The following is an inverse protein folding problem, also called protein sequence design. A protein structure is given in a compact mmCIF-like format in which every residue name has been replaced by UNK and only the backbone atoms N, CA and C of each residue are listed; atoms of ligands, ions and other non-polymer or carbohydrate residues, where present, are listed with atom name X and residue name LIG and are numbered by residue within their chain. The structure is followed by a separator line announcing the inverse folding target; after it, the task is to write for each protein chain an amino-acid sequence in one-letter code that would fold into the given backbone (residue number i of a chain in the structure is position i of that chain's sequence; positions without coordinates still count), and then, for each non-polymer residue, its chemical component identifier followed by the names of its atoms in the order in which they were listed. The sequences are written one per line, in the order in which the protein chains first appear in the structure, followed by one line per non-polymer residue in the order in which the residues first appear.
data_IF_819021450086
#
_entry.id   IF_819021450086
#
_cell.length_a   1.000
_cell.length_b   1.000
_cell.length_c   1.000
_cell.angle_alpha   90.00
_cell.angle_beta   90.00
_cell.angle_gamma   90.00
#
_symmetry.space_group_name_H-M   'P 1'
#
loop_
_entity.id
_entity.type
_entity.pdbx_description
1 polymer ?
#
# COMPACT_ATOMS: atom_id res chain seq x y z
N UNK A 1 -65.94 -11.60 -4.53
CA UNK A 1 -67.13 -11.20 -3.67
C UNK A 1 -66.15 -10.65 -1.91
N UNK A 2 -65.96 -9.86 -1.20
CA UNK A 2 -65.43 -9.05 -0.82
C UNK A 2 -64.63 -8.38 -0.81
N UNK A 3 -64.41 -7.22 -0.59
CA UNK A 3 -63.94 -5.77 -0.11
C UNK A 3 -63.31 -5.59 1.04
N UNK A 4 -62.36 -4.77 1.09
CA UNK A 4 -61.40 -4.17 1.93
C UNK A 4 -61.41 -3.77 3.77
N UNK A 5 -60.74 -4.33 4.42
CA UNK A 5 -60.62 -3.66 5.56
C UNK A 5 -59.41 -1.98 5.85
N UNK A 6 -59.89 -1.19 6.24
CA UNK A 6 -59.67 0.22 6.47
C UNK A 6 -58.26 0.22 7.36
N UNK A 7 -57.53 0.79 7.70
CA UNK A 7 -56.54 1.48 8.28
C UNK A 7 -57.18 2.25 9.30
N UNK A 8 -55.77 2.38 10.58
CA UNK A 8 -56.41 3.23 11.31
C UNK A 8 -55.27 4.37 11.59
N UNK A 9 -55.60 5.56 10.92
CA UNK A 9 -54.46 6.74 11.17
C UNK A 9 -53.94 7.09 12.63
N UNK A 10 -53.00 7.01 12.96
CA UNK A 10 -52.14 7.36 14.28
C UNK A 10 -51.38 8.90 13.90
N UNK A 11 -52.39 9.99 14.21
CA UNK A 11 -51.65 11.47 14.87
C UNK A 11 -50.02 11.62 15.25
N UNK A 12 -49.28 12.63 15.10
CA UNK A 12 -48.40 12.55 15.99
C UNK A 12 -48.62 13.26 17.11
N UNK A 13 -48.03 13.70 17.84
CA UNK A 13 -47.76 14.47 18.55
C UNK A 13 -46.58 15.81 18.46
N UNK A 14 -46.83 17.03 18.36
CA UNK A 14 -45.39 17.96 18.18
C UNK A 14 -44.78 18.46 19.25
N UNK A 15 -43.55 19.11 19.07
CA UNK A 15 -42.78 19.99 19.44
C UNK A 15 -42.10 19.66 20.74
N UNK A 16 -40.33 19.98 20.71
CA UNK A 16 -40.22 21.23 21.21
C UNK A 16 -38.87 21.21 21.29
N UNK A 17 -38.24 22.10 20.88
CA UNK A 17 -36.99 22.76 20.63
C UNK A 17 -36.04 22.85 21.24
N UNK A 18 -34.35 22.88 20.64
CA UNK A 18 -33.60 23.50 21.02
C UNK A 18 -32.62 22.45 21.84
N UNK A 19 -31.61 22.38 20.96
CA UNK A 19 -29.97 22.35 20.66
C UNK A 19 -29.54 21.94 19.94
N UNK A 20 -29.01 23.20 19.32
CA UNK A 20 -27.80 23.66 18.22
C UNK A 20 -26.58 23.14 18.63
N UNK A 21 -26.33 21.70 18.24
CA UNK A 21 -24.81 21.53 17.79
C UNK A 21 -24.70 21.70 16.89
N UNK A 22 -23.49 22.74 17.25
CA UNK A 22 -22.50 23.13 15.92
C UNK A 22 -21.99 21.78 15.04
N UNK A 23 -21.84 21.88 14.30
CA UNK A 23 -21.40 21.37 12.76
C UNK A 23 -19.88 21.51 12.95
N UNK A 24 -19.66 19.99 13.63
CA UNK A 24 -18.21 19.62 13.09
C UNK A 24 -17.36 20.43 11.67
N UNK A 25 -16.31 20.99 12.68
CA UNK A 25 -15.53 21.94 11.70
C UNK A 25 -14.76 21.24 10.71
N UNK A 26 -15.14 20.38 9.48
CA UNK A 26 -14.41 19.96 8.49
C UNK A 26 -13.52 20.37 7.83
N UNK A 27 -11.99 20.45 8.49
CA UNK A 27 -10.69 20.83 7.78
C UNK A 27 -10.88 20.73 6.31
N UNK A 28 -10.31 21.91 6.18
CA UNK A 28 -10.59 22.26 4.63
C UNK A 28 -9.38 21.12 4.22
N UNK A 29 -9.97 20.47 3.52
CA UNK A 29 -9.15 19.41 2.59
C UNK A 29 -7.93 20.41 2.02
N UNK A 30 -6.47 19.64 2.34
CA UNK A 30 -5.08 20.46 1.86
C UNK A 30 -5.44 20.70 0.54
N UNK A 31 -5.72 22.03 -0.02
CA UNK A 31 -5.59 22.16 -1.60
C UNK A 31 -4.37 22.08 -1.98
N UNK A 32 -3.80 21.31 -2.68
CA UNK A 32 -2.51 20.94 -3.61
C UNK A 32 -2.14 22.28 -3.88
N UNK A 33 -1.04 22.98 -3.33
CA UNK A 33 -0.93 23.77 -4.22
C UNK A 33 -0.62 23.91 -5.36
N UNK A 34 -1.43 25.02 -6.00
CA UNK A 34 -1.28 25.31 -8.00
C UNK A 34 0.26 25.00 -8.46
N UNK A 35 0.43 24.22 -8.98
CA UNK A 35 2.14 23.84 -9.31
C UNK A 35 2.40 25.01 -9.22
N UNK A 36 3.58 24.84 -8.67
CA UNK A 36 4.50 25.62 -8.62
C UNK A 36 5.36 25.73 -9.91
N UNK A 37 5.03 26.56 -10.54
CA UNK A 37 5.33 26.76 -12.33
C UNK A 37 6.60 27.15 -12.18
N UNK A 38 8.35 26.79 -11.87
CA UNK A 38 9.16 27.52 -11.49
C UNK A 38 10.26 26.43 -11.43
N UNK A 39 10.04 25.00 -11.92
CA UNK A 39 11.46 24.41 -12.36
C UNK A 39 11.97 23.81 -13.59
N UNK A 40 12.35 25.06 -14.11
CA UNK A 40 12.91 24.04 -15.78
C UNK A 40 13.94 23.73 -15.52
N UNK A 41 14.13 22.77 -14.52
CA UNK A 41 15.36 21.61 -14.80
C UNK A 41 14.48 19.67 -15.35
N UNK A 42 15.38 19.64 -15.58
CA UNK A 42 15.02 17.93 -16.30
C UNK A 42 14.71 17.39 -14.81
N UNK A 43 13.64 16.88 -14.21
CA UNK A 43 13.94 16.13 -13.37
C UNK A 43 14.36 14.41 -13.69
N UNK A 44 14.89 13.38 -12.60
CA UNK A 44 15.60 12.63 -12.70
C UNK A 44 15.52 11.86 -11.96
N UNK A 45 15.71 10.51 -11.90
CA UNK A 45 15.57 9.52 -10.92
C UNK A 45 17.01 9.44 -10.77
N UNK A 46 17.75 9.44 -9.50
CA UNK A 46 18.87 9.15 -8.68
C UNK A 46 19.30 7.85 -9.76
N UNK A 47 20.82 7.74 -10.13
CA UNK A 47 21.47 5.90 -10.29
C UNK A 47 20.73 5.00 -9.31
N UNK A 48 20.09 4.06 -9.88
CA UNK A 48 19.85 2.95 -8.79
C UNK A 48 20.91 2.47 -8.47
N UNK A 49 20.78 1.82 -7.30
CA UNK A 49 22.53 1.30 -6.70
C UNK A 49 21.85 -0.05 -5.48
N UNK A 50 22.63 -0.92 -5.95
CA UNK A 50 21.90 -2.36 -4.99
C UNK A 50 22.18 -2.13 -3.44
N UNK A 51 20.90 -2.81 -2.91
CA UNK A 51 21.40 -2.37 -1.43
C UNK A 51 21.93 -3.40 -0.45
N UNK A 52 22.82 -2.88 0.14
CA UNK A 52 24.00 -3.96 0.55
C UNK A 52 23.34 -4.88 1.63
N UNK A 53 23.57 -6.36 1.36
CA UNK A 53 23.45 -6.85 2.04
C UNK A 53 24.24 -6.94 3.79
N UNK A 54 23.32 -6.71 4.75
CA UNK A 54 23.50 -6.91 6.24
C UNK A 54 24.43 -8.22 6.24
N UNK A 55 25.03 -9.06 7.18
CA UNK A 55 25.30 -9.46 7.62
C UNK A 55 25.31 -10.39 8.78
N UNK A 56 24.59 -9.52 9.64
CA UNK A 56 23.86 -9.65 11.16
C UNK A 56 24.96 -11.04 12.07
N UNK A 57 26.26 -10.51 11.69
CA UNK A 57 27.38 -11.03 12.40
C UNK A 57 27.13 -10.74 14.05
N UNK A 58 27.80 -11.67 14.78
CA UNK A 58 28.01 -11.95 15.97
C UNK A 58 28.08 -10.42 16.83
N UNK A 59 27.35 -9.72 17.74
CA UNK A 59 27.87 -8.46 18.07
C UNK A 59 27.46 -7.24 17.15
N UNK A 60 26.85 -7.78 16.45
CA UNK A 60 26.34 -6.24 15.35
C UNK A 60 25.35 -5.75 15.45
N UNK A 61 25.25 -4.13 15.59
CA UNK A 61 23.97 -3.90 16.25
C UNK A 61 22.94 -4.26 15.13
N UNK A 62 22.58 -4.51 14.04
CA UNK A 62 22.02 -4.62 12.95
C UNK A 62 21.19 -6.52 13.35
N UNK A 63 21.85 -6.91 14.31
CA UNK A 63 21.94 -8.31 15.13
C UNK A 63 21.06 -8.30 16.06
N UNK A 64 21.13 -7.22 16.65
CA UNK A 64 20.59 -6.84 18.04
C UNK A 64 19.50 -6.26 17.90
N UNK A 65 19.41 -5.12 16.87
CA UNK A 65 17.75 -4.76 16.43
C UNK A 65 16.82 -5.73 15.82
N UNK A 66 17.43 -6.73 14.99
CA UNK A 66 16.73 -7.71 14.51
C UNK A 66 16.45 -8.80 15.42
N UNK A 67 17.09 -9.28 16.44
CA UNK A 67 16.42 -9.74 17.65
C UNK A 67 15.55 -9.50 18.76
N UNK A 68 15.56 -8.05 18.92
CA UNK A 68 14.90 -7.20 19.92
C UNK A 68 13.61 -7.51 18.88
N UNK A 69 13.37 -7.08 17.71
CA UNK A 69 12.48 -6.74 16.99
C UNK A 69 11.59 -8.26 16.84
N UNK A 70 12.22 -9.42 16.63
CA UNK A 70 11.92 -10.75 16.62
C UNK A 70 11.13 -11.02 17.91
N UNK A 71 11.84 -10.59 19.12
CA UNK A 71 11.48 -10.88 20.65
C UNK A 71 10.12 -10.29 20.52
N UNK A 72 9.96 -8.84 20.26
CA UNK A 72 8.83 -8.32 20.65
C UNK A 72 7.64 -8.80 19.68
N UNK A 73 7.89 -8.82 17.95
CA UNK A 73 6.81 -9.42 17.42
C UNK A 73 6.55 -10.73 17.95
N UNK A 74 6.79 -11.51 17.93
CA UNK A 74 6.46 -13.07 18.45
C UNK A 74 5.90 -12.95 19.72
N UNK A 75 5.72 -11.82 20.67
CA UNK A 75 5.04 -11.27 22.06
C UNK A 75 3.81 -10.97 21.95
N UNK A 76 3.80 -10.72 20.18
CA UNK A 76 2.68 -9.93 19.83
C UNK A 76 1.69 -10.43 18.73
N UNK A 77 0.31 -10.23 19.51
CA UNK A 77 -0.56 -11.08 18.60
C UNK A 77 -1.50 -10.25 17.92
N UNK A 78 -1.43 -9.87 16.37
CA UNK A 78 -1.75 -8.44 15.41
C UNK A 78 -3.15 -9.02 15.05
N UNK A 79 -3.94 -8.04 14.65
CA UNK A 79 -4.75 -8.09 14.09
C UNK A 79 -4.56 -7.41 12.34
N UNK A 80 -4.91 -8.08 11.55
CA UNK A 80 -4.59 -7.86 9.84
C UNK A 80 -6.36 -7.55 9.62
N UNK A 81 -6.63 -6.42 9.40
CA UNK A 81 -7.97 -5.59 8.91
C UNK A 81 -7.54 -5.91 6.60
N UNK A 82 -8.60 -5.96 6.27
CA UNK A 82 -8.35 -5.29 4.62
C UNK A 82 -8.22 -4.06 4.82
N UNK A 83 -7.47 -3.38 3.72
CA UNK A 83 -7.05 -2.48 3.33
C UNK A 83 -7.75 -1.83 2.00
N UNK A 84 -8.77 -0.81 2.28
CA UNK A 84 -9.65 -0.47 1.20
C UNK A 84 -9.97 0.74 1.21
N UNK A 85 -9.23 1.97 -0.39
CA UNK A 85 -9.24 3.12 -0.30
C UNK A 85 -8.58 4.12 0.98
N UNK A 86 -7.75 3.10 1.79
CA UNK A 86 -6.72 3.87 2.61
C UNK A 86 -7.43 3.13 3.88
N UNK A 87 -8.73 3.20 3.86
CA UNK A 87 -9.20 2.86 4.96
C UNK A 87 -8.86 1.21 5.80
N UNK A 88 -9.22 0.81 6.91
CA UNK A 88 -8.91 -0.75 7.70
C UNK A 88 -10.47 -0.56 7.74
N UNK A 89 -10.94 -2.28 7.16
CA UNK A 89 -12.25 -2.69 7.26
C UNK A 89 -12.03 -4.06 8.00
N UNK A 90 -12.49 -4.32 8.89
CA UNK A 90 -12.48 -5.22 9.77
C UNK A 90 -14.11 -6.60 9.41
N UNK A 91 -13.86 -6.97 8.50
CA UNK A 91 -15.18 -8.30 7.99
C UNK A 91 -15.81 -8.56 9.21
N UNK A 92 -14.61 -9.21 10.35
CA UNK A 92 -15.23 -9.98 11.45
C UNK A 92 -15.75 -11.53 11.30
N UNK A 93 -15.41 -11.66 9.76
CA UNK A 93 -15.01 -13.13 9.73
C UNK A 93 -13.08 -13.28 9.51
N UNK A 94 -12.41 -13.95 10.07
CA UNK A 94 -10.96 -14.01 10.38
C UNK A 94 -10.72 -15.39 10.48
N UNK A 95 -9.65 -15.58 10.23
CA UNK A 95 -8.34 -16.69 10.19
C UNK A 95 -7.51 -16.57 11.28
N UNK A 96 -6.58 -17.36 11.27
CA UNK A 96 -5.48 -17.42 12.08
C UNK A 96 -3.89 -17.29 10.88
N UNK A 97 -3.35 -16.42 11.21
CA UNK A 97 -1.58 -17.05 10.51
C UNK A 97 -1.11 -17.24 12.02
N UNK A 98 -0.68 -18.65 11.93
CA UNK A 98 0.33 -19.10 13.11
C UNK A 98 1.94 -19.46 12.39
N UNK A 99 2.85 -19.51 12.71
CA UNK A 99 4.18 -19.69 12.58
C UNK A 99 4.56 -21.05 12.36
N UNK A 100 5.37 -21.38 10.73
CA UNK A 100 5.06 -22.62 10.15
C UNK A 100 6.06 -23.41 10.53
N UNK A 101 6.85 -23.10 11.67
CA UNK A 101 7.70 -24.24 12.78
C UNK A 101 7.14 -24.34 14.25
N UNK A 102 6.18 -23.74 14.47
CA UNK A 102 5.71 -23.64 15.81
C UNK A 102 4.07 -23.18 15.67
N UNK A 103 3.61 -24.62 15.28
CA UNK A 103 1.77 -24.20 14.51
C UNK A 103 0.93 -23.79 15.89
N UNK A 104 1.67 -24.17 16.98
CA UNK A 104 0.55 -23.39 18.14
C UNK A 104 0.99 -21.91 18.67
N UNK A 105 1.92 -21.40 17.74
CA UNK A 105 1.90 -19.90 17.96
C UNK A 105 1.30 -19.11 16.86
N UNK A 106 0.09 -18.47 17.50
CA UNK A 106 -0.27 -17.46 16.60
C UNK A 106 -0.19 -16.03 16.54
N UNK A 107 0.05 -15.84 15.82
CA UNK A 107 1.11 -14.60 14.89
C UNK A 107 0.06 -13.35 14.95
N UNK A 108 -1.32 -13.66 14.52
CA UNK A 108 -2.23 -12.85 13.96
C UNK A 108 -3.43 -13.59 13.17
N UNK A 109 -4.56 -12.75 13.53
CA UNK A 109 -5.85 -12.78 13.26
C UNK A 109 -5.96 -11.98 12.11
N UNK A 110 -5.91 -12.42 11.01
CA UNK A 110 -6.72 -11.13 9.58
C UNK A 110 -8.12 -11.97 9.33
N UNK A 111 -8.61 -10.51 8.54
CA UNK A 111 -9.92 -10.62 8.19
C UNK A 111 -10.21 -11.07 6.69
N UNK A 112 -11.13 -11.97 6.44
CA UNK A 112 -11.61 -12.73 5.26
C UNK A 112 -12.09 -11.17 4.27
N UNK A 113 -11.79 -10.79 3.20
CA UNK A 113 -12.79 -10.92 2.23
C UNK A 113 -14.15 -11.38 2.22
N UNK A 114 -14.98 -10.27 2.02
CA UNK A 114 -16.55 -11.08 1.55
C UNK A 114 -16.68 -10.21 -0.34
N UNK A 115 -17.99 -10.85 -0.79
CA UNK A 115 -18.17 -10.08 -2.55
C UNK A 115 -18.48 -8.89 -2.29
N UNK A 116 -18.93 -8.12 -1.31
CA UNK A 116 -19.51 -6.62 -0.97
C UNK A 116 -18.04 -6.41 -0.76
N UNK A 117 -16.97 -6.62 0.11
CA UNK A 117 -15.41 -6.17 0.01
C UNK A 117 -14.98 -5.50 -1.13
N UNK A 118 -14.87 -6.74 -1.95
CA UNK A 118 -14.27 -7.01 -3.20
C UNK A 118 -14.65 -5.94 -4.14
N UNK A 119 -16.30 -5.57 -4.36
CA UNK A 119 -16.58 -4.80 -4.85
C UNK A 119 -15.95 -3.55 -4.80
N UNK A 120 -16.56 -3.27 -3.40
CA UNK A 120 -15.54 -2.36 -2.54
C UNK A 120 -14.20 -1.54 -3.18
N UNK A 121 -13.58 -2.53 -3.20
CA UNK A 121 -11.94 -2.76 -3.17
C UNK A 121 -11.80 -2.34 -4.77
N UNK A 122 -12.76 -2.53 -5.94
CA UNK A 122 -12.73 -2.59 -7.86
C UNK A 122 -13.08 -1.08 -7.53
N UNK A 123 -14.19 -0.54 -6.40
CA UNK A 123 -14.65 1.10 -6.78
C UNK A 123 -13.93 1.72 -6.75
N UNK A 124 -13.28 1.63 -5.09
CA UNK A 124 -11.86 2.40 -4.69
C UNK A 124 -11.00 2.40 -5.49
N UNK A 125 -10.53 1.51 -6.18
CA UNK A 125 -9.27 1.13 -7.21
C UNK A 125 -9.59 2.57 -8.49
N UNK A 126 -10.74 2.25 -8.69
CA UNK A 126 -11.64 2.99 -10.10
C UNK A 126 -11.38 4.63 -9.58
N UNK A 127 -12.16 4.48 -8.54
CA UNK A 127 -12.13 6.23 -8.38
C UNK A 127 -10.68 6.57 -8.26
N UNK A 128 -9.65 6.02 -7.71
CA UNK A 128 -8.07 6.69 -7.34
C UNK A 128 -7.86 6.59 -9.06
N UNK A 129 -8.10 6.00 -9.47
CA UNK A 129 -7.44 6.27 -11.13
C UNK A 129 -7.57 7.21 -11.84
N UNK A 130 -8.56 8.02 -11.37
CA UNK A 130 -8.56 9.46 -12.00
C UNK A 130 -7.72 10.43 -12.05
N UNK A 131 -7.44 10.22 -10.40
CA UNK A 131 -6.50 11.58 -10.08
C UNK A 131 -4.70 10.62 -10.18
N UNK A 132 -4.68 9.38 -9.95
CA UNK A 132 -3.34 9.43 -10.01
C UNK A 132 -2.45 8.95 -11.39
N UNK A 133 -3.59 8.46 -12.53
CA UNK A 133 -3.26 8.90 -13.68
C UNK A 133 -3.16 10.39 -14.19
N UNK A 134 -3.43 11.14 -13.54
CA UNK A 134 -2.47 12.63 -13.70
C UNK A 134 -2.06 13.23 -13.30
N UNK A 135 -1.14 12.75 -12.43
CA UNK A 135 -0.06 12.49 -11.50
C UNK A 135 0.85 12.88 -12.13
N UNK A 136 1.91 13.68 -12.61
CA UNK A 136 3.39 13.51 -13.41
C UNK A 136 3.64 12.47 -12.96
N UNK A 137 4.87 11.15 -13.46
CA UNK A 137 5.11 10.36 -13.68
C UNK A 137 6.31 10.71 -12.55
N UNK A 138 7.29 11.49 -12.48
CA UNK A 138 8.35 11.83 -11.23
C UNK A 138 7.49 11.78 -9.87
N UNK A 139 6.15 12.47 -9.34
CA UNK A 139 5.69 12.03 -8.33
C UNK A 139 5.30 10.90 -7.91
N UNK A 140 4.91 9.95 -8.93
CA UNK A 140 4.09 8.75 -8.86
C UNK A 140 5.76 7.92 -8.81
N UNK A 141 6.69 8.14 -8.91
CA UNK A 141 7.87 7.17 -9.05
C UNK A 141 8.49 7.86 -7.46
N UNK A 142 8.40 8.99 -6.63
CA UNK A 142 8.91 9.33 -5.63
C UNK A 142 8.35 8.51 -4.37
N UNK A 143 7.04 8.83 -5.13
CA UNK A 143 6.39 7.32 -3.64
C UNK A 143 7.53 6.55 -3.44
N UNK A 144 7.61 5.70 -4.45
CA UNK A 144 8.58 4.39 -4.83
C UNK A 144 9.84 4.70 -4.16
N UNK A 145 10.40 5.47 -4.32
CA UNK A 145 11.55 5.80 -3.95
C UNK A 145 11.77 5.95 -2.30
N UNK A 146 11.03 6.71 -1.94
CA UNK A 146 10.71 6.88 -0.41
C UNK A 146 10.16 5.70 0.32
N UNK A 147 9.43 4.58 -0.43
CA UNK A 147 9.18 3.40 0.35
C UNK A 147 10.41 2.63 0.52
N UNK A 148 11.28 2.86 -0.34
CA UNK A 148 12.64 2.10 -0.24
C UNK A 148 13.69 2.73 0.31
N UNK A 149 13.50 4.15 0.70
CA UNK A 149 14.37 4.58 2.16
C UNK A 149 13.65 4.08 3.34
N UNK A 150 12.73 4.02 3.62
CA UNK A 150 11.87 3.73 4.54
C UNK A 150 12.17 2.22 5.05
N UNK A 151 12.29 1.38 4.01
CA UNK A 151 12.18 0.12 3.79
C UNK A 151 13.98 -0.01 4.81
N UNK A 152 14.68 0.49 3.82
CA UNK A 152 16.33 0.02 4.23
C UNK A 152 16.77 1.00 5.32
N UNK A 153 15.81 1.69 5.67
CA UNK A 153 16.32 2.00 7.23
C UNK A 153 15.01 1.66 8.20
N UNK A 154 14.31 2.42 8.55
CA UNK A 154 13.18 2.05 9.56
C UNK A 154 12.52 0.68 9.81
N UNK A 155 12.06 0.37 8.22
CA UNK A 155 11.08 -0.59 8.62
C UNK A 155 11.64 -2.14 8.51
N UNK A 156 13.36 -2.21 8.01
CA UNK A 156 14.10 -3.57 7.68
C UNK A 156 14.20 -4.53 8.36
N UNK A 157 14.35 -4.07 9.96
CA UNK A 157 14.11 -4.81 11.07
C UNK A 157 12.89 -5.79 11.23
N UNK A 158 12.08 -5.17 10.80
CA UNK A 158 10.59 -5.34 11.05
C UNK A 158 10.14 -6.68 9.94
N UNK A 159 10.29 -5.48 8.84
CA UNK A 159 10.01 -6.90 7.76
C UNK A 159 10.69 -8.46 7.72
N UNK A 160 12.16 -7.89 8.02
CA UNK A 160 12.81 -9.45 7.87
C UNK A 160 12.64 -10.36 9.30
N UNK A 161 11.74 -9.24 10.05
CA UNK A 161 11.28 -10.21 11.57
C UNK A 161 9.75 -10.83 10.76
N UNK A 162 9.30 -10.18 10.21
CA UNK A 162 8.16 -10.69 10.16
C UNK A 162 8.33 -11.64 8.66
N UNK A 163 9.25 -11.55 8.25
CA UNK A 163 9.85 -13.40 7.12
C UNK A 163 9.68 -13.99 7.89
N UNK A 164 10.86 -13.90 9.07
CA UNK A 164 11.63 -15.02 9.84
C UNK A 164 10.17 -15.65 10.54
N UNK A 165 9.73 -15.37 11.37
CA UNK A 165 8.73 -15.30 12.07
C UNK A 165 7.46 -16.34 10.67
N UNK A 166 6.86 -15.59 10.14
CA UNK A 166 5.36 -16.05 8.96
C UNK A 166 6.18 -17.18 7.96
N UNK A 167 7.41 -17.01 7.90
CA UNK A 167 7.98 -17.88 6.41
C UNK A 167 8.82 -18.65 7.02
N UNK A 168 8.93 -18.86 8.74
CA UNK A 168 10.21 -19.86 8.88
C UNK A 168 11.73 -20.12 8.34
N UNK A 169 12.23 -18.37 7.51
CA UNK A 169 13.19 -17.78 7.15
C UNK A 169 14.07 -17.58 7.88
N UNK A 170 15.67 -17.94 7.64
CA UNK A 170 17.24 -17.71 8.32
C UNK A 170 16.97 -16.23 8.26
N UNK A 171 17.93 -15.26 9.03
CA UNK A 171 18.05 -13.91 8.61
C UNK A 171 18.52 -13.46 7.36
N UNK A 172 19.51 -14.79 6.77
CA UNK A 172 20.08 -14.20 5.21
C UNK A 172 19.08 -14.34 4.60
N UNK A 173 18.14 -15.34 4.45
CA UNK A 173 17.35 -15.13 3.80
C UNK A 173 15.93 -13.93 3.59
N UNK A 174 15.96 -13.87 4.87
CA UNK A 174 15.06 -12.90 5.12
C UNK A 174 15.54 -11.29 5.03
N UNK A 175 16.88 -11.13 4.97
CA UNK A 175 17.39 -10.09 4.52
C UNK A 175 17.48 -9.69 2.93
N UNK A 176 17.63 -10.75 2.54
CA UNK A 176 17.69 -10.73 0.79
C UNK A 176 16.76 -10.40 0.17
N UNK A 177 15.28 -11.63 0.55
CA UNK A 177 14.02 -11.65 -0.28
C UNK A 177 13.19 -10.20 0.47
N UNK A 178 13.15 -10.04 1.56
CA UNK A 178 11.83 -9.21 1.95
C UNK A 178 12.77 -7.81 2.14
N UNK A 179 13.87 -7.50 2.02
CA UNK A 179 14.52 -6.61 2.24
C UNK A 179 15.14 -5.88 0.89
N UNK A 180 16.36 -6.45 0.77
CA UNK A 180 17.39 -5.77 -0.07
C UNK A 180 16.87 -5.80 -1.66
N UNK A 181 16.16 -7.13 -2.02
CA UNK A 181 15.28 -7.16 -3.24
C UNK A 181 14.27 -6.34 -3.53
N UNK A 182 13.76 -6.27 -2.39
CA UNK A 182 12.38 -5.06 -2.87
C UNK A 182 12.79 -3.83 -2.72
N UNK A 183 14.11 -3.09 -1.55
CA UNK A 183 14.40 -1.93 -1.90
C UNK A 183 15.06 -1.73 -3.49
N UNK A 184 15.36 -2.80 -4.19
CA UNK A 184 16.65 -2.65 -5.36
C UNK A 184 14.89 -2.73 -6.26
N UNK A 185 14.49 -3.39 -6.24
CA UNK A 185 12.96 -3.00 -7.32
C UNK A 185 12.67 -1.84 -7.40
N UNK A 186 12.22 -0.95 -6.19
CA UNK A 186 11.67 -0.09 -6.19
C UNK A 186 12.30 1.07 -6.89
N UNK A 187 13.90 1.46 -6.65
CA UNK A 187 14.84 1.65 -6.97
C UNK A 187 14.79 1.96 -8.71
N UNK A 188 14.94 0.70 -9.08
CA UNK A 188 15.65 -0.18 -10.26
C UNK A 188 13.90 0.40 -11.29
N UNK A 189 13.10 -0.03 -10.73
CA UNK A 189 11.81 0.15 -11.66
C UNK A 189 11.22 1.51 -11.51
N UNK A 190 11.64 2.61 -10.51
CA UNK A 190 11.36 4.19 -10.95
C UNK A 190 12.74 4.18 -11.63
N UNK A 191 13.81 3.89 -12.21
CA UNK A 191 14.46 4.25 -12.69
C UNK A 191 14.43 4.01 -14.45
N UNK A 192 13.79 2.41 -14.90
CA UNK A 192 12.84 1.95 -15.86
C UNK A 192 12.19 3.06 -16.04
N UNK A 193 11.50 3.24 -15.48
CA UNK A 193 10.36 3.76 -15.77
C UNK A 193 10.45 5.33 -16.60
N UNK A 194 11.33 5.99 -15.85
CA UNK A 194 12.19 7.07 -16.48
C UNK A 194 12.93 6.54 -17.89
N UNK A 195 13.43 5.85 -18.08
CA UNK A 195 13.87 5.24 -19.41
C UNK A 195 12.87 5.05 -20.24
N UNK A 196 11.72 4.58 -19.70
CA UNK A 196 10.40 3.90 -20.65
C UNK A 196 10.16 5.68 -21.58
N UNK A 197 10.07 6.40 -20.73
CA UNK A 197 9.58 7.96 -20.73
C UNK A 197 10.34 8.46 -21.91
N UNK A 198 11.75 8.52 -21.60
CA UNK A 198 12.51 9.11 -22.51
C UNK A 198 12.96 8.23 -23.34
N UNK A 199 12.53 6.98 -24.20
CA UNK A 199 12.68 6.43 -25.35
C UNK A 199 11.95 7.01 -26.24
N UNK A 200 11.81 7.84 -27.44
CA UNK A 200 11.21 8.67 -28.19
C UNK A 200 11.23 8.18 -29.65
N UNK A 201 10.61 8.06 -30.38
CA UNK A 201 10.77 8.00 -31.48
C UNK A 201 11.88 8.88 -32.23
N UNK A 202 12.33 8.78 -33.65
CA UNK A 202 13.17 9.39 -34.19
C UNK A 202 12.54 10.90 -34.85
N UNK A 203 12.98 12.31 -34.14
CA UNK A 203 12.87 13.67 -35.12
C UNK A 203 13.34 13.60 -36.17
N UNK A 204 13.29 14.24 -37.31
CA UNK A 204 13.97 15.36 -38.23
C UNK A 204 13.37 16.80 -38.43
N UNK A 205 14.33 17.42 -39.08
CA UNK A 205 13.57 18.82 -39.20
C UNK A 205 12.45 19.54 -39.83
N UNK A 206 11.66 18.16 -40.61
CA UNK A 206 9.91 18.30 -40.89
C UNK A 206 9.26 17.67 -40.05
N UNK A 207 9.55 17.00 -38.85
CA UNK A 207 8.93 15.95 -38.38
C UNK A 207 8.79 16.12 -36.69
N UNK A 208 8.50 16.48 -36.25
CA UNK A 208 8.62 16.11 -34.49
C UNK A 208 7.38 15.03 -33.87
N UNK A 209 8.21 13.59 -33.80
CA UNK A 209 7.28 12.62 -33.16
C UNK A 209 7.74 12.64 -31.63
N UNK A 210 6.62 11.85 -30.97
CA UNK A 210 6.55 11.64 -29.89
C UNK A 210 5.82 10.68 -29.39
N UNK A 211 5.75 10.41 -28.47
CA UNK A 211 5.01 9.05 -28.08
C UNK A 211 4.36 9.54 -26.72
N UNK A 212 3.43 9.82 -26.20
CA UNK A 212 2.59 10.01 -24.97
C UNK A 212 1.78 8.41 -24.73
N UNK A 213 2.22 8.26 -22.80
CA UNK A 213 1.66 7.04 -22.52
C UNK A 213 -0.05 7.11 -22.05
N UNK A 214 -0.61 6.35 -22.67
CA UNK A 214 -2.68 6.44 -22.25
C UNK A 214 -2.03 5.41 -20.81
N UNK A 215 -2.87 6.12 -19.83
CA UNK A 215 -2.87 5.34 -18.24
C UNK A 215 -3.57 4.08 -18.80
N UNK A 216 -3.32 3.06 -18.16
CA UNK A 216 -4.07 1.48 -18.16
C UNK A 216 -5.52 1.61 -17.83
N UNK A 217 -6.60 1.28 -18.20
CA UNK A 217 -7.69 1.24 -18.09
C UNK A 217 -8.24 0.30 -16.76
N UNK A 218 -9.52 0.24 -16.09
CA UNK A 218 -9.49 -0.49 -14.96
C UNK A 218 -8.94 -0.63 -13.82
N UNK A 219 -8.84 -1.68 -13.32
CA UNK A 219 -7.84 -2.34 -12.38
C UNK A 219 -7.15 -2.79 -12.45
N UNK A 220 -5.82 -3.11 -11.60
CA UNK A 220 -4.95 -4.61 -11.55
C UNK A 220 -5.33 -5.66 -10.42
N UNK A 221 -5.32 -7.05 -11.12
CA UNK A 221 -5.61 -7.84 -10.21
C UNK A 221 -4.50 -8.91 -9.81
N UNK A 222 -3.98 -8.54 -8.86
CA UNK A 222 -2.50 -9.53 -8.00
C UNK A 222 -2.91 -10.54 -7.49
N UNK A 223 -2.79 -12.03 -8.02
CA UNK A 223 -2.18 -13.02 -7.19
C UNK A 223 -1.29 -13.22 -6.74
N UNK A 224 -0.64 -12.82 -5.10
CA UNK A 224 0.39 -12.94 -4.81
C UNK A 224 1.36 -14.55 -4.65
N UNK A 225 2.15 -15.15 -4.45
CA UNK A 225 2.70 -16.42 -4.19
C UNK A 225 2.94 -16.30 -2.38
N UNK A 226 2.51 -17.60 -1.86
CA UNK A 226 2.83 -17.56 -0.18
C UNK A 226 4.13 -17.49 0.32
N UNK A 227 4.99 -17.95 -0.31
CA UNK A 227 6.56 -17.69 -0.01
C UNK A 227 7.70 -16.78 -0.23
N UNK A 228 7.06 -15.15 -0.07
CA UNK A 228 7.55 -14.25 0.14
C UNK A 228 6.41 -13.31 0.77
N UNK A 229 7.28 -12.59 1.74
CA UNK A 229 6.62 -11.88 2.39
C UNK A 229 5.95 -10.31 1.49
N UNK A 230 6.86 -9.71 1.59
CA UNK A 230 6.76 -8.40 0.64
C UNK A 230 6.62 -8.27 -0.97
N UNK A 231 7.71 -8.60 -1.53
CA UNK A 231 8.00 -8.83 -2.59
C UNK A 231 6.77 -8.53 -3.76
N UNK A 232 6.23 -9.79 -3.53
CA UNK A 232 5.09 -10.36 -4.98
C UNK A 232 3.96 -9.39 -4.38
N UNK A 233 3.83 -8.60 -3.46
CA UNK A 233 2.63 -7.83 -3.06
C UNK A 233 2.77 -6.43 -3.76
N UNK A 234 4.05 -6.20 -3.76
CA UNK A 234 4.35 -4.71 -4.23
C UNK A 234 5.03 -4.16 -5.37
N UNK A 235 5.17 -5.10 -6.12
CA UNK A 235 5.41 -5.48 -7.61
C UNK A 235 4.36 -5.30 -9.04
N UNK A 236 3.34 -5.80 -8.42
CA UNK A 236 2.56 -5.50 -9.24
C UNK A 236 1.52 -4.38 -9.60
#
# INVERSE_FOLDING_TARGET
MSAPATQPRHTAPSASSDAAGEPASTAPAASVPDGISGFNGNRRVPPPVNEPVRSYAPGSPEKRELKARLKSMAGEKAEIPLIIGGEEIRSGHTMQTVMPHDHQHVLADWHMARNEDVTHAVDAARAAHREWSNWPWEDRVAVFLRAAELLATTWRATLNAATMLGQSKTAFQAEIDSACELIDFWRFNARFAQELYDEQPVSDRSKWNQLDYRPLEGFVYAVTPFNFTSIAGNLP
#
